data_IF_163768019668
#
_entry.id   IF_163768019668
#
_cell.length_a   1.000
_cell.length_b   1.000
_cell.length_c   1.000
_cell.angle_alpha   90.00
_cell.angle_beta   90.00
_cell.angle_gamma   90.00
#
_symmetry.space_group_name_H-M   'P 1'
#
loop_
_entity.id
_entity.type
_entity.pdbx_description
1 polymer ?
#
# COMPACT_ATOMS: atom_id res chain seq x y z
N UNK A 1 -21.59 -12.49 13.67
CA UNK A 1 -20.45 -13.14 13.28
C UNK A 1 -19.15 -12.61 14.15
N UNK A 2 -18.65 -12.95 15.13
CA UNK A 2 -17.38 -12.60 15.46
C UNK A 2 -16.14 -12.60 14.52
N UNK A 3 -15.59 -11.85 14.66
CA UNK A 3 -15.00 -11.88 13.27
C UNK A 3 -13.30 -13.03 14.14
N UNK A 4 -12.92 -13.62 13.90
CA UNK A 4 -11.80 -14.38 14.45
C UNK A 4 -11.11 -13.66 13.79
N UNK A 5 -9.56 -13.90 14.81
CA UNK A 5 -8.43 -13.11 14.11
C UNK A 5 -7.45 -14.11 14.13
N UNK A 6 -6.72 -14.23 12.92
CA UNK A 6 -5.79 -15.09 11.99
C UNK A 6 -4.42 -14.50 12.69
N UNK A 7 -3.70 -15.67 12.51
CA UNK A 7 -2.38 -15.06 12.75
C UNK A 7 -1.84 -15.15 11.47
N UNK A 8 0.12 -14.27 11.55
CA UNK A 8 0.53 -14.22 10.23
C UNK A 8 0.57 -15.23 9.13
N UNK A 9 1.17 -16.54 10.70
CA UNK A 9 1.60 -17.62 9.73
C UNK A 9 0.57 -18.33 8.74
N UNK A 10 -1.00 -18.14 10.22
CA UNK A 10 -2.30 -18.80 9.31
C UNK A 10 -2.71 -18.34 7.82
N UNK A 11 -2.23 -16.74 7.85
CA UNK A 11 -2.63 -15.95 6.18
C UNK A 11 -1.51 -16.67 5.34
N UNK A 12 -0.31 -16.62 5.70
CA UNK A 12 0.54 -17.25 4.65
C UNK A 12 0.02 -18.55 4.51
N UNK A 13 -0.37 -19.40 5.00
CA UNK A 13 -0.50 -20.99 4.97
C UNK A 13 -1.95 -20.92 4.28
N UNK A 14 -2.89 -20.01 4.61
CA UNK A 14 -3.61 -20.02 3.23
C UNK A 14 -3.88 -19.53 2.01
N UNK A 15 -2.40 -18.19 1.56
CA UNK A 15 -2.40 -18.00 0.70
C UNK A 15 -1.21 -18.76 -0.45
N UNK A 16 -0.77 -19.63 0.42
CA UNK A 16 -0.09 -20.78 -0.32
C UNK A 16 -0.78 -22.03 -0.89
N UNK A 17 -1.88 -22.36 0.08
CA UNK A 17 -2.80 -23.51 -0.33
C UNK A 17 -3.67 -22.64 -1.46
N UNK A 18 -4.37 -21.91 -1.13
CA UNK A 18 -4.88 -20.89 -2.68
C UNK A 18 -4.13 -21.13 -3.82
N UNK A 19 -2.72 -20.54 -3.54
CA UNK A 19 -1.86 -20.70 -5.23
C UNK A 19 -1.53 -21.81 -5.55
N UNK A 20 -0.83 -23.16 -4.74
CA UNK A 20 -0.70 -23.82 -5.14
C UNK A 20 -1.66 -24.83 -5.42
N UNK A 21 -2.21 -25.31 -3.96
CA UNK A 21 -3.20 -26.12 -4.23
C UNK A 21 -4.90 -25.70 -5.25
N UNK A 22 -4.89 -24.72 -4.80
CA UNK A 22 -6.30 -24.17 -5.80
C UNK A 22 -6.01 -23.69 -7.10
N UNK A 23 -4.93 -23.42 -7.27
CA UNK A 23 -4.64 -22.85 -8.22
C UNK A 23 -4.87 -20.87 -8.84
N UNK A 24 -5.47 -20.13 -7.56
CA UNK A 24 -5.55 -19.15 -7.87
C UNK A 24 -4.11 -18.13 -8.38
N UNK A 25 -4.12 -17.76 -9.35
CA UNK A 25 -2.98 -16.96 -9.26
C UNK A 25 -2.42 -15.56 -8.19
N UNK A 26 -1.50 -16.07 -7.83
CA UNK A 26 -0.86 -14.47 -6.75
C UNK A 26 -1.57 -13.40 -7.15
N UNK A 27 -1.42 -12.58 -8.45
CA UNK A 27 -2.08 -11.82 -8.66
C UNK A 27 -3.81 -11.09 -8.48
N UNK A 28 -4.30 -12.18 -8.70
CA UNK A 28 -6.00 -12.05 -8.27
C UNK A 28 -6.08 -11.72 -6.83
N UNK A 29 -5.24 -12.53 -5.79
CA UNK A 29 -5.24 -12.40 -4.47
C UNK A 29 -4.67 -11.04 -4.15
N UNK A 30 -3.36 -10.50 -4.81
CA UNK A 30 -3.34 -8.93 -4.73
C UNK A 30 -4.64 -8.33 -4.77
N UNK A 31 -5.35 -8.52 -6.14
CA UNK A 31 -6.03 -7.60 -6.57
C UNK A 31 -7.21 -7.63 -5.98
N UNK A 32 -7.63 -8.61 -4.95
CA UNK A 32 -8.30 -8.65 -3.95
C UNK A 32 -8.46 -7.96 -2.65
N UNK A 33 -7.07 -7.92 -2.14
CA UNK A 33 -6.29 -7.50 -0.80
C UNK A 33 -6.03 -5.72 -1.19
N UNK A 34 -5.77 -5.24 -2.59
CA UNK A 34 -5.70 -3.48 -2.53
C UNK A 34 -7.28 -3.29 -2.98
N UNK A 35 -8.28 -4.09 -3.44
CA UNK A 35 -9.35 -3.51 -3.61
C UNK A 35 -10.03 -3.51 -2.38
N UNK A 36 -9.80 -4.50 -0.93
CA UNK A 36 -10.52 -4.21 0.21
C UNK A 36 -9.75 -3.05 0.68
N UNK A 37 -8.49 -2.44 0.77
CA UNK A 37 -8.01 -1.78 1.38
C UNK A 37 -8.13 -0.23 1.00
N UNK A 38 -8.73 0.18 -0.64
CA UNK A 38 -9.48 1.03 -1.45
C UNK A 38 -11.08 1.04 -0.27
N UNK A 39 -11.76 -0.14 -0.42
CA UNK A 39 -13.09 -0.44 0.11
C UNK A 39 -13.14 0.40 1.61
N UNK A 40 -11.47 0.23 2.09
CA UNK A 40 -11.71 0.57 3.73
C UNK A 40 -11.47 2.09 3.24
N UNK A 41 -10.42 2.51 3.02
CA UNK A 41 -10.26 4.07 2.62
C UNK A 41 -11.50 4.73 2.21
N UNK A 42 -12.44 3.92 0.97
CA UNK A 42 -13.65 4.94 0.67
C UNK A 42 -14.44 5.07 2.06
N UNK A 43 -14.61 4.29 2.94
CA UNK A 43 -15.74 4.37 3.93
C UNK A 43 -15.04 5.49 4.80
N UNK A 44 -13.69 5.57 5.58
CA UNK A 44 -12.92 6.12 6.07
C UNK A 44 -12.96 8.07 5.14
N UNK A 45 -13.32 8.22 4.24
CA UNK A 45 -12.97 9.52 3.48
C UNK A 45 -14.55 9.90 3.09
N UNK A 46 -15.77 8.92 3.87
CA UNK A 46 -17.08 9.20 3.47
C UNK A 46 -17.44 10.76 4.37
N UNK A 47 -18.06 11.73 3.46
CA UNK A 47 -18.68 12.90 3.83
C UNK A 47 -17.15 13.90 3.71
N UNK A 48 -16.04 13.53 3.37
CA UNK A 48 -14.93 14.37 3.24
C UNK A 48 -15.27 15.09 1.67
N UNK A 49 -15.42 16.21 2.13
CA UNK A 49 -14.70 17.38 0.77
C UNK A 49 -14.04 17.16 -0.03
N UNK A 50 -13.73 16.54 -1.19
CA UNK A 50 -12.73 16.41 -2.12
C UNK A 50 -11.40 16.13 -1.12
N UNK A 51 -11.32 14.49 -1.05
CA UNK A 51 -10.51 14.26 -0.27
C UNK A 51 -9.18 14.01 -0.48
N UNK A 52 -8.06 13.61 0.44
CA UNK A 52 -6.87 13.25 0.03
C UNK A 52 -6.27 12.40 0.89
N UNK A 53 -6.08 11.21 -0.34
CA UNK A 53 -5.25 10.11 0.43
C UNK A 53 -3.41 10.22 0.00
N UNK A 54 -2.88 9.66 1.17
CA UNK A 54 -1.41 9.85 0.76
C UNK A 54 -0.82 7.80 1.06
N UNK A 55 -0.30 7.57 -0.33
CA UNK A 55 0.04 5.88 -0.19
C UNK A 55 0.99 6.06 -0.21
N UNK A 56 1.66 5.06 1.03
CA UNK A 56 3.24 5.24 1.19
C UNK A 56 4.13 3.50 0.83
N UNK A 57 4.37 3.14 -0.31
CA UNK A 57 4.91 1.68 -0.65
C UNK A 57 6.08 1.89 -0.35
N UNK A 58 6.34 0.57 0.01
CA UNK A 58 7.70 0.15 0.02
C UNK A 58 8.10 -0.88 -1.08
N UNK A 59 9.27 -1.66 -1.19
CA UNK A 59 9.60 -2.67 -2.65
C UNK A 59 9.46 -4.14 -2.08
N UNK A 60 8.21 -4.49 -1.26
CA UNK A 60 7.69 -5.99 -1.10
C UNK A 60 6.58 -6.12 -1.50
N UNK A 61 5.92 -7.03 -1.42
CA UNK A 61 4.62 -7.21 -2.54
C UNK A 61 3.12 -6.20 -1.33
N UNK A 62 3.69 -5.93 -0.56
CA UNK A 62 2.57 -5.02 0.20
C UNK A 62 2.35 -3.55 -0.60
N UNK A 63 3.56 -3.01 -1.27
CA UNK A 63 3.79 -2.17 -2.41
C UNK A 63 2.44 -2.69 -3.39
N UNK A 64 2.57 -4.04 -4.45
CA UNK A 64 1.72 -4.40 -5.39
C UNK A 64 0.21 -4.32 -4.65
N UNK A 65 -0.15 -4.15 -3.10
CA UNK A 65 -1.39 -4.07 -2.54
C UNK A 65 -1.73 -2.12 -2.87
N UNK A 66 -0.90 -1.94 -2.10
CA UNK A 66 -0.47 -0.44 -2.44
C UNK A 66 -1.54 0.08 -3.94
N UNK A 67 -0.40 -0.37 -4.98
CA UNK A 67 -0.56 -0.04 -5.91
C UNK A 67 -1.86 -0.21 -6.91
N UNK A 68 -2.28 -1.68 -6.32
CA UNK A 68 -3.94 -2.29 -6.70
C UNK A 68 -4.64 -0.96 -5.67
N UNK A 69 -4.23 -0.59 -4.80
CA UNK A 69 -5.24 0.30 -3.79
C UNK A 69 -5.62 1.60 -4.11
N UNK A 70 -4.61 2.16 -5.17
CA UNK A 70 -4.13 3.66 -5.22
C UNK A 70 -4.97 3.58 -6.31
N UNK A 71 -4.69 2.55 -7.90
CA UNK A 71 -5.99 2.78 -9.12
C UNK A 71 -7.17 2.93 -8.65
N UNK A 72 -7.99 1.83 -7.56
CA UNK A 72 -9.07 1.70 -7.37
C UNK A 72 -9.39 3.23 -6.75
N UNK A 73 -8.50 4.14 -6.20
CA UNK A 73 -9.04 5.31 -5.14
C UNK A 73 -9.39 5.99 -6.52
N UNK A 74 -8.19 6.20 -7.73
CA UNK A 74 -8.23 7.64 -8.68
C UNK A 74 -9.03 6.98 -9.29
N UNK A 75 -9.34 6.09 -10.01
CA UNK A 75 -11.21 5.52 -10.84
C UNK A 75 -11.93 5.87 -9.76
N UNK A 76 -12.43 5.67 -8.81
CA UNK A 76 -13.28 6.48 -7.69
C UNK A 76 -13.16 8.04 -7.53
N UNK A 77 -12.36 8.89 -8.41
CA UNK A 77 -12.29 9.91 -8.64
C UNK A 77 -11.68 10.54 -6.89
N UNK A 78 -11.06 9.58 -6.22
CA UNK A 78 -10.29 10.37 -5.24
C UNK A 78 -8.71 10.84 -5.86
N UNK A 79 -8.38 11.89 -5.07
CA UNK A 79 -6.92 12.90 -4.84
C UNK A 79 -6.02 11.97 -4.33
N UNK A 80 -5.33 10.38 -4.39
CA UNK A 80 -4.11 9.68 -4.11
C UNK A 80 -3.11 10.66 -4.62
N UNK A 81 -1.78 10.85 -3.33
CA UNK A 81 -0.59 11.04 -4.11
C UNK A 81 0.25 9.50 -3.46
N UNK A 82 0.74 9.32 -4.56
CA UNK A 82 1.28 7.48 -4.02
C UNK A 82 3.10 7.22 -4.79
N UNK A 83 3.85 7.63 -3.32
CA UNK A 83 5.01 7.62 -2.76
C UNK A 83 5.33 6.21 -3.09
N UNK A 84 6.19 5.74 -3.58
CA UNK A 84 7.29 4.42 -3.81
C UNK A 84 8.64 5.12 -3.35
N UNK A 85 8.70 4.37 -1.83
CA UNK A 85 10.20 4.35 -1.03
C UNK A 85 11.19 3.43 -1.62
N UNK A 86 11.92 4.29 -2.56
CA UNK A 86 13.14 3.23 -3.47
C UNK A 86 12.70 3.38 -4.43
N UNK A 87 12.62 2.43 -5.94
CA UNK A 87 12.91 2.44 -7.20
C UNK A 87 12.16 1.44 -7.34
N UNK A 88 11.53 1.60 -8.40
CA UNK A 88 10.60 0.88 -9.51
C UNK A 88 11.72 -0.54 -9.83
N UNK A 89 12.86 0.17 -10.36
CA UNK A 89 13.33 -1.37 -10.51
C UNK A 89 13.90 -2.52 -9.25
N UNK A 90 13.73 -2.04 -7.48
CA UNK A 90 13.67 -3.05 -6.88
C UNK A 90 12.58 -3.84 -6.55
N UNK A 91 11.76 -3.17 -7.31
CA UNK A 91 10.18 -4.31 -6.99
C UNK A 91 10.49 -5.30 -8.03
N UNK A 92 9.62 -6.73 -7.65
CA UNK A 92 9.75 -7.62 -7.91
C UNK A 92 8.21 -8.38 -7.80
N UNK A 93 8.27 -10.33 -8.48
CA UNK A 93 6.49 -10.43 -8.83
C UNK A 93 5.34 -9.71 -9.20
N UNK A 94 4.56 -9.52 -8.32
CA UNK A 94 3.27 -9.35 -8.26
C UNK A 94 3.20 -7.76 -7.97
N UNK A 95 3.92 -7.07 -7.23
CA UNK A 95 4.05 -5.61 -7.16
C UNK A 95 5.42 -4.98 -8.06
N UNK A 96 6.01 -5.84 -9.00
CA UNK A 96 6.33 -5.14 -10.76
C UNK A 96 5.57 -5.39 -11.29
N UNK A 97 4.36 -5.80 -11.21
CA UNK A 97 3.40 -6.54 -12.57
C UNK A 97 2.29 -4.87 -12.01
N UNK A 98 2.20 -4.90 -10.81
CA UNK A 98 1.35 -3.49 -10.52
C UNK A 98 1.59 -2.24 -10.91
N UNK A 99 2.81 -2.28 -10.30
CA UNK A 99 3.80 -0.90 -11.13
C UNK A 99 3.39 -0.82 -12.35
N UNK A 100 4.16 -1.79 -13.11
CA UNK A 100 3.87 -1.42 -14.14
C UNK A 100 2.95 -0.82 -15.09
N UNK A 101 1.44 -1.50 -14.51
CA UNK A 101 -0.20 -1.46 -14.88
C UNK A 101 -0.04 0.26 -14.42
N UNK A 102 0.10 0.29 -13.16
CA UNK A 102 -0.05 1.96 -12.27
C UNK A 102 0.98 2.86 -13.41
N UNK A 103 1.96 2.76 -14.15
CA UNK A 103 2.67 3.03 -14.42
C UNK A 103 1.81 3.26 -16.36
N UNK A 104 1.53 2.50 -16.71
CA UNK A 104 1.13 2.20 -18.38
C UNK A 104 -0.15 2.84 -18.20
N UNK A 105 -0.97 3.11 -17.05
CA UNK A 105 -2.33 4.00 -16.90
C UNK A 105 -2.10 5.52 -16.69
N UNK A 106 -0.69 5.64 -16.50
CA UNK A 106 0.10 7.15 -16.74
C UNK A 106 -0.61 7.61 -15.33
N UNK A 107 -0.58 6.71 -13.98
CA UNK A 107 -1.01 7.67 -12.84
C UNK A 107 0.58 8.06 -12.28
N UNK A 108 0.19 9.45 -11.64
CA UNK A 108 0.86 9.75 -10.45
C UNK A 108 1.48 9.27 -9.87
N UNK A 109 2.72 9.06 -9.55
CA UNK A 109 3.75 7.75 -9.31
C UNK A 109 4.99 8.66 -8.54
N UNK A 110 5.30 8.93 -7.82
CA UNK A 110 6.81 9.80 -7.47
C UNK A 110 7.78 8.85 -6.01
N UNK A 111 8.84 8.50 -7.29
CA UNK A 111 9.88 7.45 -6.41
C UNK A 111 10.77 8.11 -5.64
N UNK A 112 11.06 7.85 -3.90
CA UNK A 112 11.74 8.41 -3.16
C UNK A 112 13.17 7.59 -2.87
N UNK A 113 14.09 7.96 -3.25
CA UNK A 113 15.40 7.57 -3.02
C UNK A 113 15.88 7.47 -1.97
N UNK A 114 17.11 7.15 -1.50
CA UNK A 114 17.48 7.19 0.27
C UNK A 114 18.05 8.40 0.39
N UNK A 115 18.26 9.48 -0.52
CA UNK A 115 19.02 10.21 -0.21
C UNK A 115 17.36 11.98 -0.74
N UNK A 116 16.63 11.37 -0.86
CA UNK A 116 15.37 12.39 -1.00
C UNK A 116 14.53 12.84 -0.04
N UNK A 117 14.07 13.57 0.13
CA UNK A 117 13.20 14.38 0.93
C UNK A 117 12.03 13.36 1.31
N UNK A 118 11.71 12.63 2.27
CA UNK A 118 9.78 12.50 2.63
C UNK A 118 9.51 13.45 2.29
N UNK A 119 8.27 12.71 2.09
CA UNK A 119 7.08 13.91 1.10
C UNK A 119 5.66 14.31 2.86
N UNK A 120 6.61 14.91 3.68
CA UNK A 120 6.36 15.64 5.00
C UNK A 120 4.73 15.96 4.42
N UNK A 121 4.72 16.83 3.63
CA UNK A 121 3.88 18.15 3.27
C UNK A 121 2.56 17.06 2.83
N UNK A 122 2.78 16.26 2.12
CA UNK A 122 1.40 15.17 1.35
C UNK A 122 0.63 14.32 2.64
N UNK A 123 1.38 13.74 3.58
CA UNK A 123 1.43 12.96 4.43
C UNK A 123 0.77 13.76 5.05
N UNK A 124 1.14 15.44 5.92
CA UNK A 124 0.40 16.25 6.47
C UNK A 124 -1.06 16.90 6.00
N UNK A 125 -1.23 16.73 4.53
CA UNK A 125 -2.08 17.04 3.82
C UNK A 125 -3.27 15.83 3.46
N UNK A 126 -2.41 15.03 3.87
CA UNK A 126 -3.75 13.65 3.62
C UNK A 126 -4.55 13.65 5.28
N UNK A 127 -6.47 12.89 4.50
CA UNK A 127 -7.24 12.72 5.19
C UNK A 127 -6.72 11.29 5.55
N UNK A 128 -6.16 10.24 5.06
CA UNK A 128 -6.12 9.25 5.38
C UNK A 128 -4.80 8.54 4.66
N UNK A 129 -3.66 7.79 5.66
CA UNK A 129 -2.93 7.25 5.06
C UNK A 129 -2.96 5.81 4.98
N UNK A 130 -2.73 5.44 3.46
CA UNK A 130 -1.80 4.17 3.39
C UNK A 130 -0.53 3.51 3.80
N UNK A 131 -0.63 3.17 4.58
CA UNK A 131 1.01 2.32 4.84
C UNK A 131 1.23 0.56 4.33
N UNK A 132 1.79 1.49 3.19
CA UNK A 132 2.30 -0.44 1.83
C UNK A 132 3.33 -0.38 2.11
N UNK A 133 4.19 0.43 3.10
CA UNK A 133 5.80 -0.32 3.47
C UNK A 133 6.04 -1.30 3.18
N UNK A 134 5.98 -2.42 4.45
CA UNK A 134 6.11 -3.46 5.43
C UNK A 134 4.84 -4.23 5.14
N UNK A 135 5.09 -5.16 4.62
CA UNK A 135 3.57 -6.12 5.12
C UNK A 135 3.90 -7.19 5.98
N UNK A 136 3.18 -8.52 6.13
CA UNK A 136 3.57 -9.70 7.41
C UNK A 136 5.15 -10.29 6.91
N UNK A 137 5.92 -10.14 5.80
CA UNK A 137 7.30 -10.86 5.89
C UNK A 137 8.14 -9.49 6.38
N UNK A 138 7.89 -8.61 7.27
CA UNK A 138 9.16 -8.08 8.12
C UNK A 138 9.80 -8.57 8.75
N UNK A 139 11.18 -9.08 9.19
CA UNK A 139 11.75 -9.79 9.96
C UNK A 139 12.87 -9.47 9.91
N UNK A 140 13.04 -8.00 10.19
CA UNK A 140 14.71 -7.36 10.58
C UNK A 140 14.32 -6.01 11.20
N UNK A 141 14.83 -4.91 11.98
CA UNK A 141 15.04 -4.00 12.36
C UNK A 141 14.62 -2.73 11.16
N UNK A 142 14.13 -2.01 11.21
CA UNK A 142 13.46 -0.95 10.47
C UNK A 142 14.82 -0.07 10.43
N UNK A 143 15.43 0.14 9.78
CA UNK A 143 16.10 1.71 9.78
C UNK A 143 16.04 2.67 8.85
N UNK A 144 17.29 3.63 8.82
CA UNK A 144 17.16 4.89 7.42
C UNK A 144 15.93 4.87 7.07
N UNK A 145 15.97 5.80 6.12
CA UNK A 145 15.03 6.26 5.99
C UNK A 145 13.33 5.93 5.84
N UNK A 146 13.16 4.26 6.08
CA UNK A 146 12.36 3.72 6.62
C UNK A 146 11.21 3.75 7.92
N UNK A 147 12.22 3.90 8.87
CA UNK A 147 12.73 4.45 10.07
C UNK A 147 11.83 5.74 9.87
N UNK A 148 12.58 6.71 9.76
CA UNK A 148 12.36 7.95 9.58
C UNK A 148 10.62 8.34 8.83
N UNK A 149 10.09 7.66 7.66
CA UNK A 149 8.84 7.62 7.53
C UNK A 149 7.63 6.98 8.55
N UNK A 150 8.37 6.20 9.11
CA UNK A 150 7.25 5.27 9.97
C UNK A 150 7.08 6.22 10.90
N UNK A 151 7.96 6.77 11.18
CA UNK A 151 7.89 7.99 12.31
C UNK A 151 7.25 8.97 12.05
N UNK A 152 7.53 9.62 10.89
CA UNK A 152 6.35 11.00 10.59
C UNK A 152 5.11 10.15 10.20
N UNK A 153 4.63 8.94 9.97
CA UNK A 153 3.45 8.32 9.81
C UNK A 153 2.45 8.25 10.92
N UNK A 154 3.52 8.20 11.93
CA UNK A 154 2.26 7.75 13.44
C UNK A 154 2.37 9.23 14.16
N UNK A 155 3.77 10.18 13.50
CA UNK A 155 3.36 11.95 14.29
C UNK A 155 2.52 12.28 13.16
N UNK A 156 1.68 11.97 12.45
CA UNK A 156 0.67 12.48 11.45
C UNK A 156 -0.25 13.40 12.22
N UNK A 157 -0.78 12.48 13.30
CA UNK A 157 -2.12 12.74 13.37
C UNK A 157 -3.31 11.92 12.73
N UNK A 158 -3.52 11.11 11.56
CA UNK A 158 -4.00 10.76 10.22
C UNK A 158 -4.74 9.43 10.89
N UNK A 159 -5.89 9.27 10.00
CA UNK A 159 -5.85 7.65 10.47
C UNK A 159 -4.88 7.08 8.93
N UNK A 160 -4.71 6.10 9.72
CA UNK A 160 -3.78 4.84 8.35
C UNK A 160 -4.45 3.73 8.70
N UNK A 161 -4.21 3.63 7.47
CA UNK A 161 -5.02 1.89 7.27
C UNK A 161 -3.19 1.26 6.86
N UNK A 162 -2.83 -0.08 7.24
CA UNK A 162 -1.85 -0.46 7.17
C UNK A 162 -2.32 -2.16 6.67
#
# INVERSE_FOLDING_TARGET
MRKKAVTVKQIQDLDKVAIEKVGIPSLVLMENAGRAVAQEVFKRIKGIKKPRVCLLCGLGNNAGDGFVAARHLIEGGVKASVFLIGKGSGLKQDAAVNYQIFKKLKYPIKEIGARQPLPLEEVRAADVIVDAIFGVGLNREILGPFRNMIAAINQAGKKIIS
#
